data_IF_297528148422
#
_entry.id   IF_297528148422
#
_cell.length_a   1.000
_cell.length_b   1.000
_cell.length_c   1.000
_cell.angle_alpha   90.00
_cell.angle_beta   90.00
_cell.angle_gamma   90.00
#
_symmetry.space_group_name_H-M   'P 1'
#
loop_
_entity.id
_entity.type
_entity.pdbx_description
1 polymer ?
#
# COMPACT_ATOMS: atom_id res chain seq x y z
N UNK A 1 -25.59 54.38 0.16
CA UNK A 1 -24.39 55.15 1.68
C UNK A 1 -23.68 53.64 2.09
N UNK A 2 -22.99 53.12 1.84
CA UNK A 2 -22.49 52.20 2.70
C UNK A 2 -22.47 51.89 3.58
N UNK A 3 -22.86 50.98 4.80
CA UNK A 3 -23.80 51.45 5.95
C UNK A 3 -21.97 51.02 6.84
N UNK A 4 -21.87 51.69 8.20
CA UNK A 4 -20.75 51.86 8.87
C UNK A 4 -20.27 49.88 9.53
N UNK A 5 -21.68 49.60 9.94
CA UNK A 5 -21.53 48.23 10.45
C UNK A 5 -20.78 47.43 9.11
N UNK A 6 -21.36 47.47 7.35
CA UNK A 6 -20.81 46.78 6.67
C UNK A 6 -19.16 46.99 6.49
N UNK A 7 -19.03 48.70 6.70
CA UNK A 7 -17.29 48.74 6.61
C UNK A 7 -16.31 48.36 7.73
N UNK A 8 -17.15 47.98 8.59
CA UNK A 8 -16.58 47.49 10.06
C UNK A 8 -16.37 45.72 9.55
N UNK A 9 -17.29 45.22 9.54
CA UNK A 9 -17.27 43.65 9.27
C UNK A 9 -16.15 43.56 7.85
N UNK A 10 -16.02 44.26 6.92
CA UNK A 10 -14.87 44.02 5.52
C UNK A 10 -13.75 44.17 6.72
N UNK A 11 -13.54 45.20 7.13
CA UNK A 11 -12.35 45.67 7.86
C UNK A 11 -11.79 44.20 8.14
N UNK A 12 -12.38 43.77 9.70
CA UNK A 12 -12.14 42.65 10.25
C UNK A 12 -11.89 41.56 9.56
N UNK A 13 -12.87 41.62 8.40
CA UNK A 13 -12.16 39.89 7.62
C UNK A 13 -10.72 39.91 6.68
N UNK A 14 -10.46 41.36 6.13
CA UNK A 14 -8.98 41.92 5.69
C UNK A 14 -8.74 41.46 6.86
N UNK A 15 -8.50 42.61 8.29
CA UNK A 15 -7.36 42.13 9.12
C UNK A 15 -7.16 40.41 9.17
N UNK A 16 -8.13 39.72 9.46
CA UNK A 16 -8.09 38.16 9.63
C UNK A 16 -7.35 37.49 8.32
N UNK A 17 -7.48 37.76 7.22
CA UNK A 17 -6.91 37.36 5.99
C UNK A 17 -4.97 37.76 6.32
N UNK A 18 -5.13 39.07 6.71
CA UNK A 18 -3.71 39.36 6.43
C UNK A 18 -2.83 38.79 8.10
N UNK A 19 -3.71 38.83 8.63
CA UNK A 19 -2.66 37.67 9.88
C UNK A 19 -2.47 36.43 9.59
N UNK A 20 -3.75 35.76 9.15
CA UNK A 20 -3.35 34.13 8.01
C UNK A 20 -1.87 34.38 7.02
N UNK A 21 -1.94 35.35 6.52
CA UNK A 21 -0.69 35.86 5.70
C UNK A 21 0.37 35.25 6.13
N UNK A 22 0.68 36.47 7.53
CA UNK A 22 1.54 36.66 7.97
C UNK A 22 2.49 35.12 8.66
N UNK A 23 1.24 34.51 8.78
CA UNK A 23 1.36 33.05 9.70
C UNK A 23 1.80 32.04 8.45
N UNK A 24 1.21 32.15 7.45
CA UNK A 24 1.49 30.90 6.37
C UNK A 24 2.83 31.42 5.57
N UNK A 25 3.03 32.74 5.72
CA UNK A 25 4.79 33.21 4.91
C UNK A 25 6.04 31.97 5.61
N UNK A 26 6.05 31.44 6.44
CA UNK A 26 6.99 30.96 6.59
C UNK A 26 7.03 29.35 6.18
N UNK A 27 5.59 29.04 5.37
CA UNK A 27 5.18 27.58 4.65
C UNK A 27 5.47 26.52 5.51
N UNK A 28 5.31 26.42 7.24
CA UNK A 28 6.03 25.47 7.99
C UNK A 28 5.50 23.79 7.33
N UNK A 29 4.18 23.70 6.53
CA UNK A 29 3.97 22.59 5.91
C UNK A 29 4.69 21.94 4.99
N UNK A 30 5.55 22.79 4.45
CA UNK A 30 6.82 22.74 3.59
C UNK A 30 7.53 22.03 4.13
N UNK A 31 8.03 22.55 5.42
CA UNK A 31 8.97 22.03 6.15
C UNK A 31 8.76 20.89 7.03
N UNK A 32 7.35 20.68 7.42
CA UNK A 32 7.03 19.42 7.80
C UNK A 32 7.16 18.11 7.16
N UNK A 33 6.74 18.44 5.76
CA UNK A 33 6.55 17.34 4.72
C UNK A 33 8.44 17.39 4.67
N UNK A 34 8.94 18.29 4.06
CA UNK A 34 10.41 17.75 4.24
C UNK A 34 10.83 16.55 5.41
N UNK A 35 10.62 17.11 6.45
CA UNK A 35 11.32 16.58 7.45
C UNK A 35 10.81 14.53 7.74
N UNK A 36 9.23 14.91 7.28
CA UNK A 36 8.72 13.60 7.35
C UNK A 36 8.73 12.71 6.14
N UNK A 37 9.19 13.48 5.14
CA UNK A 37 10.08 12.37 4.11
C UNK A 37 11.41 12.12 3.98
N UNK A 38 12.38 12.58 4.69
CA UNK A 38 13.22 12.18 5.49
C UNK A 38 13.69 11.23 6.03
N UNK A 39 12.83 11.27 7.25
CA UNK A 39 12.76 10.09 8.22
C UNK A 39 12.15 9.02 7.38
N UNK A 40 11.13 8.80 6.62
CA UNK A 40 10.58 8.17 5.97
C UNK A 40 11.39 7.59 5.38
N UNK A 41 12.64 8.05 4.70
CA UNK A 41 13.75 7.26 3.33
C UNK A 41 14.57 6.92 4.40
N UNK A 42 14.90 7.64 4.99
CA UNK A 42 16.11 7.34 6.40
C UNK A 42 15.64 5.93 6.61
N UNK A 43 14.77 5.44 7.33
CA UNK A 43 14.11 4.36 7.80
C UNK A 43 13.83 2.83 6.93
N UNK A 44 13.42 3.87 5.47
CA UNK A 44 13.04 2.35 4.71
C UNK A 44 14.57 1.56 4.59
N UNK A 45 15.84 0.96 4.30
CA UNK A 45 16.80 0.06 4.79
C UNK A 45 16.62 -0.73 5.78
N UNK A 46 16.29 0.06 6.62
CA UNK A 46 16.15 -1.25 8.30
C UNK A 46 14.84 -1.70 8.31
N UNK A 47 13.60 -1.40 7.51
CA UNK A 47 12.43 -1.87 7.57
C UNK A 47 12.46 -2.67 6.72
N UNK A 48 13.22 -3.19 5.52
CA UNK A 48 13.28 -3.93 4.40
C UNK A 48 14.40 -4.76 5.08
N UNK A 49 15.07 -4.47 5.58
CA UNK A 49 16.02 -5.61 6.53
C UNK A 49 15.00 -6.76 7.50
N UNK A 50 14.33 -5.81 8.19
CA UNK A 50 13.32 -6.71 8.94
C UNK A 50 12.22 -7.43 8.22
N UNK A 51 11.56 -7.16 7.37
CA UNK A 51 11.02 -8.23 6.49
C UNK A 51 11.64 -9.44 5.99
N UNK A 52 13.17 -8.91 5.31
CA UNK A 52 13.98 -10.11 5.43
C UNK A 52 14.42 -10.96 6.26
N UNK A 53 14.83 -10.42 7.53
CA UNK A 53 14.87 -11.02 8.96
C UNK A 53 13.72 -11.88 9.08
N UNK A 54 12.19 -11.96 8.76
CA UNK A 54 11.33 -12.64 8.86
C UNK A 54 10.89 -13.76 7.70
N UNK A 55 11.64 -13.33 6.62
CA UNK A 55 12.37 -14.74 5.66
C UNK A 55 11.60 -14.25 4.66
N UNK A 56 11.09 -13.36 3.92
CA UNK A 56 10.41 -12.32 2.90
C UNK A 56 11.35 -12.66 1.86
N UNK A 57 11.11 -13.69 0.60
CA UNK A 57 11.75 -13.70 0.18
C UNK A 57 11.87 -12.97 -1.61
N UNK A 58 10.99 -12.29 -2.00
CA UNK A 58 10.60 -11.80 -2.95
C UNK A 58 11.11 -10.24 -2.97
N UNK A 59 10.79 -9.52 -4.35
CA UNK A 59 11.04 -7.96 -4.30
C UNK A 59 12.34 -7.41 -3.98
N UNK A 60 13.63 -8.47 -4.83
CA UNK A 60 14.98 -8.14 -4.35
C UNK A 60 15.33 -6.86 -4.72
N UNK A 61 14.46 -5.77 -5.80
CA UNK A 61 14.78 -4.68 -6.19
C UNK A 61 14.56 -3.68 -5.00
N UNK A 62 14.06 -3.75 -3.96
CA UNK A 62 13.74 -2.84 -2.43
C UNK A 62 14.94 -2.34 -2.05
N UNK A 63 15.58 -3.22 -2.19
CA UNK A 63 16.91 -2.93 -1.36
C UNK A 63 17.84 -1.57 -2.17
N UNK A 64 17.99 -1.79 -3.46
CA UNK A 64 18.45 -0.80 -4.57
C UNK A 64 17.46 0.09 -4.65
N UNK A 65 16.42 -0.56 -5.19
CA UNK A 65 15.08 1.43 -5.10
C UNK A 65 14.91 2.16 -3.32
N UNK A 66 15.59 1.58 -2.26
CA UNK A 66 15.59 2.20 -0.59
C UNK A 66 16.89 3.38 -0.92
N UNK A 67 17.68 2.76 -1.78
CA UNK A 67 19.34 3.55 -1.64
C UNK A 67 19.35 4.55 -2.77
N UNK A 68 18.49 4.23 -3.98
CA UNK A 68 18.07 5.41 -4.72
C UNK A 68 17.03 6.65 -4.77
N UNK A 69 16.46 5.98 -3.67
CA UNK A 69 15.13 6.98 -3.06
C UNK A 69 16.05 8.18 -1.79
N UNK A 70 16.87 7.55 -1.38
CA UNK A 70 17.16 8.20 -0.53
C UNK A 70 18.30 9.06 -1.18
N UNK A 71 19.24 9.29 -2.28
CA UNK A 71 20.01 9.84 -3.09
C UNK A 71 19.02 10.81 -3.72
N UNK A 72 18.02 10.54 -4.34
CA UNK A 72 17.03 11.59 -4.75
C UNK A 72 16.37 12.33 -4.02
N UNK A 73 15.77 12.04 -2.56
CA UNK A 73 15.59 12.77 -1.32
C UNK A 73 16.54 13.85 -1.28
N UNK A 74 17.67 13.62 -1.20
CA UNK A 74 19.33 14.39 -0.72
C UNK A 74 19.30 15.95 -1.53
N UNK A 75 19.11 15.16 -3.14
CA UNK A 75 18.79 16.11 -4.05
C UNK A 75 17.59 17.48 -3.72
N UNK A 76 16.39 16.24 -3.78
CA UNK A 76 15.36 17.13 -3.61
C UNK A 76 14.85 18.40 -2.22
N UNK A 77 15.43 17.61 -1.52
CA UNK A 77 15.49 18.60 0.08
C UNK A 77 16.10 19.89 -0.22
N UNK A 78 17.39 19.18 -0.77
CA UNK A 78 18.45 20.48 -0.85
C UNK A 78 18.28 21.68 -1.73
N UNK A 79 17.17 21.27 -2.98
CA UNK A 79 16.80 22.17 -4.01
C UNK A 79 15.18 22.93 -3.30
N UNK A 80 14.68 22.28 -2.52
CA UNK A 80 13.39 22.35 -1.95
C UNK A 80 13.61 23.33 -0.54
N UNK A 81 14.59 23.46 0.18
CA UNK A 81 15.03 24.42 0.89
C UNK A 81 15.42 25.62 0.84
N UNK A 82 16.52 25.77 -0.27
CA UNK A 82 16.91 26.61 -0.63
C UNK A 82 15.66 27.59 -1.58
N UNK A 83 14.61 26.80 -2.66
CA UNK A 83 13.77 27.26 -3.30
C UNK A 83 12.87 28.10 -1.99
N UNK A 84 12.79 27.62 -0.86
CA UNK A 84 11.82 27.71 0.13
C UNK A 84 12.25 28.91 0.73
N UNK A 85 13.57 29.10 0.95
CA UNK A 85 14.06 30.49 1.68
C UNK A 85 13.89 31.56 0.48
N UNK A 86 14.12 31.49 -0.43
CA UNK A 86 14.27 32.26 -1.73
C UNK A 86 12.92 33.18 -1.37
N UNK A 87 11.90 32.33 -1.73
CA UNK A 87 10.51 32.49 -1.57
C UNK A 87 9.95 32.63 -0.57
N UNK A 88 10.19 32.54 0.96
CA UNK A 88 10.18 33.59 1.87
C UNK A 88 10.04 34.81 1.77
N UNK A 89 11.86 34.87 1.75
CA UNK A 89 12.28 36.81 1.68
C UNK A 89 11.85 37.20 0.64
N UNK A 90 11.21 36.89 -0.70
CA UNK A 90 10.42 37.68 -1.74
C UNK A 90 8.62 37.90 -0.85
N UNK A 91 8.49 36.74 -0.39
CA UNK A 91 6.76 36.71 -0.09
C UNK A 91 7.12 38.06 1.46
N UNK A 92 7.97 37.86 1.88
CA UNK A 92 8.28 38.66 2.96
C UNK A 92 7.91 40.10 2.95
N UNK A 93 8.67 40.89 1.79
CA UNK A 93 8.46 42.04 1.22
C UNK A 93 7.06 42.08 0.55
N UNK A 94 6.38 41.68 0.11
CA UNK A 94 4.88 41.43 -0.26
C UNK A 94 3.92 41.54 0.96
N UNK A 95 4.05 40.80 1.75
CA UNK A 95 3.48 40.64 3.38
C UNK A 95 3.63 42.36 3.93
N UNK A 96 4.82 42.39 4.30
CA UNK A 96 4.64 43.79 4.58
C UNK A 96 4.49 45.57 4.23
N UNK A 97 3.97 44.72 2.80
CA UNK A 97 3.11 46.16 1.79
C UNK A 97 2.03 46.04 2.60
N UNK A 98 1.39 44.51 2.49
CA UNK A 98 0.10 44.13 3.07
C UNK A 98 0.01 45.19 4.67
N UNK A 99 1.01 44.92 5.29
CA UNK A 99 0.71 45.81 6.72
C UNK A 99 0.92 46.66 6.89
N UNK A 100 1.18 47.28 5.86
CA UNK A 100 1.43 48.77 5.36
C UNK A 100 -0.03 49.42 5.36
N UNK A 101 -0.74 48.47 4.37
CA UNK A 101 -2.18 49.40 4.23
C UNK A 101 -3.16 48.85 5.02
N UNK A 102 -3.34 48.13 6.42
CA UNK A 102 -3.63 47.25 7.14
C UNK A 102 -3.17 48.34 8.32
N UNK A 103 -2.44 48.96 8.19
CA UNK A 103 -2.33 49.83 9.01
C UNK A 103 -2.62 51.43 8.95
N UNK A 104 -2.86 51.93 7.54
CA UNK A 104 -3.40 53.10 7.43
C UNK A 104 -5.17 52.75 7.13
N UNK A 105 -5.49 51.27 7.18
CA UNK A 105 -7.15 51.11 7.14
C UNK A 105 -7.82 50.90 8.62
N UNK A 106 -6.79 50.63 9.80
CA UNK A 106 -6.43 50.78 11.37
C UNK A 106 -6.72 52.54 11.62
N UNK A 107 -5.93 52.89 11.14
CA UNK A 107 -6.14 54.68 11.42
C UNK A 107 -7.17 55.55 10.85
N UNK A 108 -7.60 54.82 9.95
CA UNK A 108 -9.45 55.09 9.70
C UNK A 108 -10.12 54.73 10.10
N UNK A 109 -10.41 53.62 10.62
CA UNK A 109 -11.53 53.01 11.42
C UNK A 109 -12.45 53.71 12.10
N UNK A 110 -12.05 54.89 12.43
CA UNK A 110 -12.91 55.64 13.18
C UNK A 110 -13.81 56.73 12.21
N UNK A 111 -13.46 56.98 11.23
CA UNK A 111 -13.43 57.64 9.85
C UNK A 111 -14.17 56.79 8.48
N UNK A 112 -15.76 56.75 8.66
CA UNK A 112 -15.96 55.77 7.44
C UNK A 112 -15.85 55.91 6.02
N UNK A 113 -16.15 57.27 5.80
CA UNK A 113 -15.55 57.68 4.18
C UNK A 113 -14.08 57.02 3.93
N UNK A 114 -13.33 57.79 4.85
CA UNK A 114 -12.00 57.38 4.89
C UNK A 114 -11.62 55.52 4.31
N UNK A 115 -11.83 54.96 5.63
CA UNK A 115 -12.08 53.73 5.62
C UNK A 115 -12.77 53.13 4.28
N UNK A 116 -13.89 53.56 3.79
CA UNK A 116 -14.40 52.84 2.89
C UNK A 116 -13.33 53.12 1.18
N UNK A 117 -13.04 54.25 1.25
CA UNK A 117 -11.66 54.74 -0.07
C UNK A 117 -10.52 53.69 0.18
N UNK A 118 -9.75 53.26 1.06
CA UNK A 118 -8.50 52.78 1.56
C UNK A 118 -9.07 51.02 1.31
N UNK A 119 -10.08 50.47 1.39
CA UNK A 119 -10.23 49.13 1.75
C UNK A 119 -10.06 48.20 0.15
N UNK A 120 -10.45 48.63 -1.07
CA UNK A 120 -10.38 48.17 -1.94
C UNK A 120 -8.80 48.04 -2.48
N UNK A 121 -8.09 48.96 -1.62
CA UNK A 121 -6.55 48.91 -2.01
C UNK A 121 -5.87 47.87 -0.94
N UNK A 122 -6.07 47.96 0.01
CA UNK A 122 -5.75 47.08 1.27
C UNK A 122 -6.53 45.08 0.48
N UNK A 123 -8.06 45.06 0.33
CA UNK A 123 -8.34 44.01 -0.31
C UNK A 123 -7.38 43.29 -1.87
N UNK A 124 -6.73 43.93 -2.24
CA UNK A 124 -6.33 43.67 -3.81
C UNK A 124 -4.80 43.50 -3.42
N UNK A 125 -4.32 44.29 -2.42
CA UNK A 125 -3.04 43.28 -2.17
C UNK A 125 -2.98 42.58 -1.09
N UNK A 126 -3.76 42.43 -0.56
CA UNK A 126 -4.08 40.94 0.36
C UNK A 126 -4.09 39.36 -1.22
N UNK A 127 -5.27 39.47 -1.48
CA UNK A 127 -5.44 39.14 -2.61
C UNK A 127 -3.98 38.69 -3.33
N UNK A 128 -3.26 39.55 -4.04
CA UNK A 128 -2.14 39.30 -4.83
C UNK A 128 -1.24 38.67 -3.83
N UNK A 129 -1.03 39.07 -2.39
CA UNK A 129 -0.05 38.11 -1.75
C UNK A 129 -0.43 36.72 -1.33
N UNK A 130 -1.98 36.65 -1.39
CA UNK A 130 -2.41 34.83 -1.29
C UNK A 130 -2.25 34.02 -2.61
N UNK A 131 -2.32 34.51 -3.33
CA UNK A 131 -2.00 34.31 -4.78
C UNK A 131 -0.59 34.22 -5.32
N UNK A 132 0.67 34.98 -4.74
CA UNK A 132 1.70 34.92 -4.59
C UNK A 132 2.22 32.97 -3.75
N UNK A 133 1.74 33.91 -2.81
CA UNK A 133 2.11 32.47 -1.54
C UNK A 133 1.80 31.32 -1.99
N UNK A 134 0.65 30.99 -2.53
CA UNK A 134 -0.15 29.81 -2.94
C UNK A 134 0.77 29.09 -4.05
N UNK A 135 1.26 30.05 -4.85
CA UNK A 135 2.07 29.88 -6.13
C UNK A 135 3.51 29.15 -5.88
N UNK A 136 4.19 30.12 -4.57
CA UNK A 136 5.22 29.74 -4.39
C UNK A 136 5.22 28.18 -3.40
N UNK A 137 4.07 28.15 -2.90
CA UNK A 137 4.10 26.53 -2.30
C UNK A 137 3.71 25.96 -2.69
N UNK A 138 2.93 25.51 -4.76
CA UNK A 138 3.11 24.74 -5.30
C UNK A 138 4.48 24.66 -6.10
N UNK A 139 5.22 25.86 -5.75
CA UNK A 139 6.56 25.70 -7.01
C UNK A 139 7.18 24.97 -6.56
N UNK A 140 7.71 25.26 -4.66
CA UNK A 140 8.25 24.50 -3.32
C UNK A 140 8.01 22.80 -3.59
N UNK A 141 6.72 22.84 -4.01
CA UNK A 141 6.25 21.54 -3.61
C UNK A 141 6.35 20.53 -4.80
N UNK A 142 6.45 21.26 -6.18
CA UNK A 142 6.91 20.49 -7.16
C UNK A 142 8.10 19.92 -7.08
N UNK A 143 8.99 20.61 -6.58
CA UNK A 143 10.40 20.09 -6.19
C UNK A 143 10.40 18.81 -5.65
N UNK A 144 9.90 18.30 -4.70
CA UNK A 144 10.12 16.89 -3.85
C UNK A 144 9.23 15.78 -4.21
N UNK A 145 7.76 16.29 -4.47
CA UNK A 145 6.52 15.84 -3.81
C UNK A 145 6.40 14.36 -4.92
N UNK A 146 7.15 14.06 -6.75
CA UNK A 146 7.29 12.67 -6.92
C UNK A 146 7.61 12.02 -6.28
N UNK A 147 8.83 12.51 -5.64
CA UNK A 147 10.16 11.45 -4.82
C UNK A 147 9.65 11.39 -3.62
N UNK A 148 8.77 12.31 -2.55
CA UNK A 148 8.03 11.59 -1.42
C UNK A 148 7.20 10.43 -1.94
N UNK A 149 6.48 10.63 -3.03
CA UNK A 149 4.94 10.12 -3.38
C UNK A 149 5.85 8.80 -3.91
N UNK A 150 6.96 8.40 -4.20
CA UNK A 150 7.87 7.37 -4.31
C UNK A 150 8.05 6.33 -3.35
N UNK A 151 8.74 7.45 -2.39
CA UNK A 151 9.05 7.02 -0.72
C UNK A 151 7.95 6.61 0.05
N UNK A 152 6.97 7.06 -0.35
CA UNK A 152 5.41 6.39 0.81
C UNK A 152 5.00 5.67 0.04
N UNK A 153 5.45 5.50 -1.34
CA UNK A 153 4.41 4.08 -1.90
C UNK A 153 5.43 2.97 -1.47
N UNK A 154 7.18 2.72 -1.57
CA UNK A 154 7.91 2.20 -1.37
C UNK A 154 7.62 1.63 0.72
N UNK A 155 7.43 2.56 1.32
CA UNK A 155 6.99 2.10 2.67
C UNK A 155 5.55 1.69 2.84
N UNK A 156 4.58 2.37 1.87
CA UNK A 156 3.52 1.23 2.46
C UNK A 156 3.49 -0.33 1.80
N UNK A 157 4.41 -0.87 0.65
CA UNK A 157 4.64 -1.77 -0.05
C UNK A 157 5.15 -3.00 1.23
N UNK A 158 6.43 -2.16 1.90
CA UNK A 158 7.52 -2.74 2.91
C UNK A 158 6.08 -3.06 4.02
N UNK A 159 5.40 -2.21 4.24
CA UNK A 159 4.48 -2.60 5.63
C UNK A 159 3.49 -3.70 5.19
N UNK A 160 3.20 -3.70 4.02
CA UNK A 160 2.24 -4.61 3.28
C UNK A 160 2.95 -6.05 3.51
N UNK A 161 4.14 -6.19 2.68
CA UNK A 161 4.94 -7.59 3.45
C UNK A 161 5.42 -7.89 4.51
N UNK A 162 5.08 -6.87 5.31
CA UNK A 162 5.35 -7.00 6.87
C UNK A 162 4.03 -7.52 7.87
N UNK A 163 3.05 -6.90 7.10
CA UNK A 163 1.19 -7.70 7.25
C UNK A 163 1.48 -9.15 6.58
N UNK A 164 1.98 -9.10 5.24
CA UNK A 164 1.95 -10.62 5.12
C UNK A 164 2.45 -11.62 5.85
N UNK A 165 4.00 -11.76 6.52
CA UNK A 165 4.50 -12.11 7.11
C UNK A 165 3.44 -12.56 8.52
N UNK A 166 3.15 -11.95 8.83
CA UNK A 166 2.56 -11.82 10.06
C UNK A 166 1.11 -12.62 9.93
N UNK A 167 0.47 -12.46 8.88
CA UNK A 167 -0.38 -13.40 8.36
C UNK A 167 -0.55 -14.65 8.14
N UNK A 168 1.43 -14.93 7.93
CA UNK A 168 1.77 -16.40 7.73
C UNK A 168 1.86 -16.99 8.75
N UNK A 169 2.71 -16.17 9.54
CA UNK A 169 2.95 -16.35 11.32
C UNK A 169 1.19 -17.12 11.85
N UNK A 170 0.44 -16.20 11.69
CA UNK A 170 -1.13 -16.35 12.09
C UNK A 170 -1.69 -17.87 11.52
N UNK A 171 -1.13 -18.30 10.50
CA UNK A 171 -1.93 -19.03 9.66
C UNK A 171 -2.49 -20.89 10.66
N UNK A 172 -3.75 -20.95 10.35
CA UNK A 172 -4.30 -22.15 10.60
C UNK A 172 -3.45 -23.28 10.41
N UNK A 173 -2.64 -23.33 8.93
CA UNK A 173 -2.16 -24.74 8.25
C UNK A 173 -0.46 -24.22 8.09
N UNK A 174 0.35 -25.87 7.99
CA UNK A 174 1.68 -25.15 7.80
C UNK A 174 2.19 -25.04 6.37
N UNK A 175 3.14 -23.92 6.18
CA UNK A 175 3.07 -23.85 5.21
C UNK A 175 4.29 -25.26 4.58
N UNK A 176 4.62 -25.56 3.50
CA UNK A 176 5.24 -26.53 2.68
C UNK A 176 7.17 -26.34 3.26
N UNK A 177 7.65 -27.37 3.37
CA UNK A 177 9.42 -26.97 3.00
C UNK A 177 9.49 -26.22 1.65
N UNK A 178 10.39 -25.28 1.91
CA UNK A 178 10.71 -24.14 1.14
C UNK A 178 9.42 -23.46 0.14
N UNK A 179 8.35 -23.50 0.83
CA UNK A 179 7.08 -22.78 -0.04
C UNK A 179 7.48 -21.33 0.96
N UNK A 180 7.47 -20.61 -0.34
CA UNK A 180 7.96 -19.05 -0.20
C UNK A 180 6.47 -18.01 -0.24
N UNK A 181 6.29 -17.37 1.22
CA UNK A 181 5.17 -16.51 0.65
C UNK A 181 5.40 -15.04 -0.23
N UNK A 182 4.82 -14.80 -1.41
CA UNK A 182 5.07 -14.00 -2.17
C UNK A 182 4.05 -12.52 -1.89
N UNK A 183 2.19 -13.14 -1.89
CA UNK A 183 1.68 -12.31 -1.41
C UNK A 183 0.68 -12.39 -0.22
N UNK A 184 -0.34 -11.58 0.45
CA UNK A 184 -1.79 -11.88 0.86
C UNK A 184 -2.83 -10.81 1.11
N UNK A 185 -3.72 -11.24 0.73
CA UNK A 185 -4.90 -10.00 0.89
C UNK A 185 -5.93 -10.91 1.94
N UNK A 186 -6.47 -9.68 2.59
CA UNK A 186 -8.50 -10.11 3.33
C UNK A 186 -8.98 -10.18 1.95
N UNK A 187 -9.67 -11.40 2.03
CA UNK A 187 -10.54 -11.70 0.97
C UNK A 187 -11.98 -12.94 1.29
N UNK A 188 -12.95 -12.33 0.82
CA UNK A 188 -13.81 -13.30 0.67
C UNK A 188 -14.27 -14.26 -0.22
N UNK A 189 -14.61 -15.66 0.22
CA UNK A 189 -14.33 -16.77 -0.94
C UNK A 189 -16.18 -17.27 -0.99
N UNK A 190 -16.20 -16.69 -1.97
CA UNK A 190 -17.44 -16.86 -2.82
C UNK A 190 -18.38 -18.45 -2.90
N UNK A 191 -18.09 -19.06 -1.72
CA UNK A 191 -18.50 -20.09 -1.73
C UNK A 191 -20.13 -21.01 -1.97
N UNK A 192 -21.33 -19.57 -2.68
CA UNK A 192 -22.30 -19.55 -2.15
C UNK A 192 -23.31 -18.98 -2.97
N UNK A 193 -22.20 -18.10 -3.46
CA UNK A 193 -22.63 -17.04 -4.19
C UNK A 193 -23.36 -15.66 -3.46
N UNK A 194 -23.99 -16.23 -2.62
CA UNK A 194 -24.61 -15.22 -1.43
C UNK A 194 -23.76 -14.60 -0.38
N UNK A 195 -23.14 -13.59 -0.71
CA UNK A 195 -21.77 -12.93 0.16
C UNK A 195 -22.39 -12.98 1.54
N UNK A 196 -23.89 -13.00 2.00
CA UNK A 196 -23.70 -12.77 3.65
C UNK A 196 -23.31 -14.21 4.27
N UNK A 197 -22.99 -15.46 3.54
CA UNK A 197 -22.86 -16.63 3.84
C UNK A 197 -21.65 -17.26 3.76
N UNK A 198 -20.49 -16.31 2.52
CA UNK A 198 -19.60 -16.33 2.10
C UNK A 198 -18.28 -15.98 2.81
N UNK A 199 -17.95 -17.24 3.48
CA UNK A 199 -16.23 -16.85 4.49
C UNK A 199 -15.27 -15.63 3.83
N UNK A 200 -15.44 -14.89 5.26
CA UNK A 200 -14.48 -13.93 5.33
C UNK A 200 -12.82 -14.28 5.52
N UNK A 201 -11.73 -13.79 4.97
CA UNK A 201 -10.55 -14.82 5.05
C UNK A 201 -9.56 -14.13 5.09
N UNK A 202 -8.23 -14.75 4.37
CA UNK A 202 -7.03 -14.18 4.00
C UNK A 202 -6.22 -15.52 2.81
N UNK A 203 -6.24 -14.64 1.38
CA UNK A 203 -5.95 -15.44 0.54
C UNK A 203 -4.39 -15.11 0.17
N UNK A 204 -4.00 -16.62 0.52
CA UNK A 204 -2.48 -16.66 0.14
C UNK A 204 -2.04 -16.71 -0.92
N UNK A 205 -1.02 -16.17 -1.70
CA UNK A 205 -0.54 -16.57 -3.03
C UNK A 205 1.29 -16.89 -2.87
N UNK A 206 1.72 -18.47 -2.77
CA UNK A 206 3.04 -18.77 -2.23
C UNK A 206 3.82 -19.05 -3.88
N UNK A 207 5.07 -19.32 -4.11
CA UNK A 207 5.33 -19.93 -5.03
C UNK A 207 4.83 -21.38 -5.48
N UNK A 208 3.63 -22.09 -4.92
CA UNK A 208 3.66 -23.68 -5.05
C UNK A 208 2.30 -23.61 -5.37
N UNK A 209 1.44 -22.50 -4.53
CA UNK A 209 -0.35 -22.87 -4.48
C UNK A 209 -0.81 -21.56 -4.24
N UNK A 210 -2.03 -21.54 -3.99
CA UNK A 210 -3.07 -20.42 -3.79
C UNK A 210 -3.77 -21.06 -2.72
N UNK A 211 -3.76 -20.51 -1.72
CA UNK A 211 -4.46 -21.02 -0.66
C UNK A 211 -5.69 -20.08 0.41
N UNK A 212 -6.65 -20.54 0.89
CA UNK A 212 -7.93 -19.25 1.12
C UNK A 212 -7.94 -19.93 2.85
N UNK A 213 -7.66 -19.38 3.84
CA UNK A 213 -7.96 -19.70 4.98
C UNK A 213 -9.60 -18.79 5.53
N UNK A 214 -10.19 -19.44 5.71
CA UNK A 214 -11.32 -18.55 6.92
C UNK A 214 -11.25 -17.90 8.00
N UNK A 215 -10.92 -16.54 8.50
CA UNK A 215 -10.39 -16.30 9.86
C UNK A 215 -11.36 -14.58 9.30
N UNK A 216 -12.25 -15.01 10.64
CA UNK A 216 -13.17 -13.93 11.14
C UNK A 216 -14.03 -14.33 12.09
N UNK A 217 -14.76 -13.10 12.69
CA UNK A 217 -15.70 -13.09 13.98
C UNK A 217 -17.05 -13.31 13.58
N UNK A 218 -17.25 -15.11 13.79
CA UNK A 218 -18.79 -15.33 13.74
C UNK A 218 -19.99 -15.29 14.11
N UNK A 219 -20.99 -15.10 14.21
CA UNK A 219 -22.11 -14.76 15.42
C UNK A 219 -22.08 -13.88 16.08
N UNK A 220 -21.55 -12.33 15.70
CA UNK A 220 -22.33 -11.02 16.15
C UNK A 220 -23.29 -10.56 16.05
N UNK A 221 -24.45 -10.64 16.67
CA UNK A 221 -25.41 -10.33 16.89
C UNK A 221 -25.73 -8.64 17.38
N UNK A 222 -26.54 -8.01 16.70
CA UNK A 222 -26.73 -6.26 17.07
C UNK A 222 -25.93 -5.66 18.74
N UNK A 223 -24.65 -5.81 18.74
CA UNK A 223 -24.44 -4.75 19.55
C UNK A 223 -23.99 -5.52 20.95
N UNK A 224 -23.80 -7.40 20.73
CA UNK A 224 -22.61 -7.60 21.75
C UNK A 224 -21.40 -8.19 21.73
N UNK A 225 -20.74 -7.45 22.61
CA UNK A 225 -19.12 -8.33 22.47
C UNK A 225 -18.94 -9.68 22.73
N UNK A 226 -18.59 -10.50 21.67
CA UNK A 226 -18.60 -12.11 22.12
C UNK A 226 -18.72 -12.64 20.56
N UNK A 227 -18.49 -12.59 19.58
CA UNK A 227 -18.48 -13.49 18.35
C UNK A 227 -17.48 -14.22 18.48
N UNK A 228 -17.40 -15.97 17.59
CA UNK A 228 -16.69 -17.01 17.91
C UNK A 228 -15.59 -16.44 16.85
N UNK A 229 -14.19 -16.49 17.06
CA UNK A 229 -12.85 -16.58 16.00
C UNK A 229 -12.85 -18.09 14.94
N UNK A 230 -13.52 -17.80 13.90
CA UNK A 230 -13.65 -18.85 13.32
C UNK A 230 -12.18 -18.88 12.19
N UNK A 231 -11.05 -19.67 12.30
CA UNK A 231 -10.30 -19.81 11.44
C UNK A 231 -9.33 -20.89 11.47
N UNK A 232 -9.77 -21.04 10.01
CA UNK A 232 -9.69 -22.60 9.14
C UNK A 232 -9.62 -22.73 7.77
N UNK A 233 -8.09 -23.55 7.46
CA UNK A 233 -8.03 -23.98 6.31
C UNK A 233 -9.36 -24.02 5.24
N UNK A 234 -9.42 -23.29 4.45
CA UNK A 234 -10.87 -24.36 3.21
C UNK A 234 -10.49 -24.62 1.91
N UNK A 235 -9.61 -24.30 1.32
CA UNK A 235 -8.99 -24.77 0.39
C UNK A 235 -7.58 -24.57 -0.04
N UNK A 236 -7.00 -25.15 -0.41
CA UNK A 236 -5.54 -24.70 -1.53
C UNK A 236 -5.32 -25.50 -3.03
N UNK A 237 -4.79 -24.79 -3.59
CA UNK A 237 -4.69 -25.77 -5.30
C UNK A 237 -3.40 -25.02 -5.80
N UNK A 238 -2.60 -25.95 -5.82
CA UNK A 238 -0.78 -25.94 -6.73
C UNK A 238 -1.14 -25.35 -7.73
N UNK A 239 -0.08 -24.26 -7.83
CA UNK A 239 -0.39 -23.47 -9.13
C UNK A 239 -0.64 -24.15 -10.66
N UNK A 240 0.45 -25.50 -10.44
CA UNK A 240 0.40 -26.32 -11.59
C UNK A 240 -1.34 -26.56 -11.86
N UNK A 241 -2.70 -26.43 -11.21
CA UNK A 241 -3.71 -27.32 -11.04
C UNK A 241 -4.71 -25.76 -11.71
N UNK A 242 -3.86 -24.52 -11.77
CA UNK A 242 -4.59 -23.30 -12.29
C UNK A 242 -4.72 -23.33 -13.60
N UNK A 243 -5.84 -23.07 -14.22
CA UNK A 243 -5.47 -22.73 -15.56
C UNK A 243 -5.70 -21.68 -16.43
N UNK A 244 -6.85 -21.12 -15.60
CA UNK A 244 -6.35 -19.47 -15.58
C UNK A 244 -7.27 -18.43 -14.67
N UNK A 245 -6.78 -17.33 -14.55
CA UNK A 245 -7.27 -16.46 -13.84
C UNK A 245 -7.55 -15.62 -14.44
N UNK A 246 -8.91 -15.06 -13.83
CA UNK A 246 -9.75 -13.59 -14.67
C UNK A 246 -10.02 -12.60 -13.57
N UNK A 247 -9.66 -11.33 -14.00
CA UNK A 247 -9.42 -10.11 -12.42
C UNK A 247 -11.24 -9.32 -13.04
N UNK A 248 -12.27 -8.85 -12.65
CA UNK A 248 -13.32 -8.38 -12.71
C UNK A 248 -13.56 -7.67 -11.71
N UNK A 249 -13.60 -5.90 -12.40
CA UNK A 249 -13.80 -5.32 -10.95
C UNK A 249 -15.30 -4.61 -11.72
N UNK A 250 -16.44 -4.58 -10.43
CA UNK A 250 -17.64 -4.42 -10.77
C UNK A 250 -18.03 -2.69 -10.41
N UNK A 251 -16.73 -1.58 -10.23
CA UNK A 251 -17.17 -0.20 -10.56
C UNK A 251 -18.33 0.69 -9.84
N UNK A 252 -18.03 1.77 -9.64
CA UNK A 252 -18.59 2.96 -9.10
C UNK A 252 -20.08 2.88 -8.09
N UNK A 253 -20.60 1.68 -7.79
CA UNK A 253 -21.41 1.49 -6.73
C UNK A 253 -21.33 0.32 -5.99
N UNK A 254 -20.24 -0.27 -5.04
CA UNK A 254 -20.44 -1.55 -4.23
C UNK A 254 -19.13 -2.06 -5.25
N UNK A 255 -18.80 -2.17 -6.21
CA UNK A 255 -17.41 -2.68 -7.48
C UNK A 255 -16.66 -3.49 -6.29
N UNK A 256 -17.28 -5.18 -6.29
CA UNK A 256 -16.17 -6.12 -5.66
C UNK A 256 -15.25 -5.89 -6.79
N UNK A 257 -13.96 -6.09 -5.90
CA UNK A 257 -12.65 -6.54 -6.78
C UNK A 257 -12.78 -8.43 -7.09
N UNK A 258 -13.16 -8.76 -7.87
CA UNK A 258 -13.23 -10.05 -8.18
C UNK A 258 -12.40 -10.77 -8.74
N UNK A 259 -12.07 -12.30 -8.57
CA UNK A 259 -10.93 -13.00 -8.99
C UNK A 259 -11.89 -14.22 -9.51
N UNK A 260 -11.89 -14.70 -10.61
CA UNK A 260 -12.37 -15.97 -11.03
C UNK A 260 -11.29 -17.16 -11.24
N UNK A 261 -11.43 -18.06 -10.70
CA UNK A 261 -10.18 -19.38 -10.87
C UNK A 261 -10.84 -20.39 -12.10
N UNK A 262 -10.28 -20.18 -13.08
CA UNK A 262 -10.74 -21.88 -13.74
C UNK A 262 -9.55 -22.75 -13.37
N UNK A 263 -10.02 -24.04 -13.04
CA UNK A 263 -8.84 -25.18 -12.37
C UNK A 263 -8.80 -26.54 -13.46
N UNK A 264 -7.92 -27.12 -13.39
CA UNK A 264 -7.60 -28.56 -14.20
C UNK A 264 -8.52 -29.46 -13.73
N UNK A 265 -8.50 -30.28 -14.62
CA UNK A 265 -9.18 -31.42 -13.98
C UNK A 265 -8.54 -32.54 -12.72
N UNK A 266 -8.93 -33.12 -11.62
CA UNK A 266 -8.30 -33.57 -10.52
C UNK A 266 -8.18 -32.22 -9.60
N UNK A 267 -8.58 -31.32 -9.63
CA UNK A 267 -8.51 -30.26 -8.48
C UNK A 267 -9.55 -29.94 -7.46
N UNK A 268 -10.17 -29.75 -6.60
CA UNK A 268 -11.14 -29.54 -5.22
C UNK A 268 -12.50 -29.34 -6.61
N UNK A 269 -12.37 -28.11 -6.92
CA UNK A 269 -13.12 -27.99 -8.33
C UNK A 269 -12.67 -27.32 -9.27
N UNK A 270 -13.94 -27.09 -10.47
CA UNK A 270 -13.38 -26.50 -11.59
C UNK A 270 -13.73 -25.52 -11.78
N UNK A 271 -13.64 -24.60 -10.49
CA UNK A 271 -14.09 -22.94 -10.67
C UNK A 271 -14.25 -22.77 -8.94
N UNK A 272 -13.29 -21.47 -9.09
CA UNK A 272 -13.23 -20.44 -7.86
C UNK A 272 -13.56 -19.63 -7.76
N UNK A 273 -14.26 -18.70 -6.99
CA UNK A 273 -14.54 -17.28 -7.29
C UNK A 273 -14.07 -16.39 -5.51
N UNK A 274 -13.08 -15.77 -5.90
CA UNK A 274 -12.42 -14.88 -4.94
C UNK A 274 -12.89 -13.23 -4.89
N UNK A 275 -13.30 -12.54 -3.89
CA UNK A 275 -13.10 -11.27 -3.67
C UNK A 275 -11.85 -10.81 -3.13
N UNK A 276 -11.29 -9.81 -3.37
CA UNK A 276 -10.15 -9.32 -3.14
C UNK A 276 -10.55 -7.86 -2.19
N UNK A 277 -9.93 -7.82 -0.71
CA UNK A 277 -10.86 -6.74 -0.05
C UNK A 277 -9.58 -5.66 0.17
N UNK A 278 -9.62 -4.33 0.45
CA UNK A 278 -8.86 -3.40 0.90
C UNK A 278 -8.13 -2.67 0.07
N UNK A 279 -6.74 -2.61 -0.16
CA UNK A 279 -6.21 -2.05 -1.03
C UNK A 279 -5.50 -2.92 -2.23
N UNK A 280 -5.98 -4.51 -1.82
CA UNK A 280 -5.73 -5.58 -2.82
C UNK A 280 -6.86 -4.81 -3.98
N UNK A 281 -6.16 -5.08 -5.32
CA UNK A 281 -6.83 -5.00 -6.43
C UNK A 281 -6.95 -6.43 -7.46
N UNK A 282 -8.09 -6.59 -7.42
CA UNK A 282 -8.16 -7.76 -8.29
C UNK A 282 -7.15 -7.91 -10.01
N UNK A 283 -7.03 -6.79 -10.40
CA UNK A 283 -6.08 -6.77 -11.50
C UNK A 283 -4.78 -7.12 -11.35
N UNK A 284 -4.18 -6.70 -10.24
CA UNK A 284 -2.86 -6.53 -9.88
C UNK A 284 -2.49 -8.40 -9.49
N UNK A 285 -3.77 -8.69 -8.78
CA UNK A 285 -3.68 -9.91 -7.91
C UNK A 285 -3.66 -11.28 -9.33
N UNK A 286 -4.58 -10.73 -10.07
CA UNK A 286 -4.33 -11.73 -11.10
C UNK A 286 -3.11 -11.45 -11.78
N UNK A 287 -2.44 -10.44 -12.33
CA UNK A 287 -1.27 -10.26 -13.18
C UNK A 287 -0.10 -11.07 -11.78
N UNK A 288 0.21 -10.92 -10.74
CA UNK A 288 0.59 -11.28 -10.30
C UNK A 288 1.13 -12.80 -10.26
N UNK A 289 -0.28 -13.33 -10.22
CA UNK A 289 -0.54 -14.89 -10.14
C UNK A 289 -0.31 -15.70 -11.42
N UNK A 290 -0.92 -14.71 -12.86
CA UNK A 290 0.22 -15.10 -13.89
C UNK A 290 1.39 -15.26 -13.52
N UNK A 291 2.38 -14.33 -13.58
CA UNK A 291 3.77 -14.41 -13.08
C UNK A 291 4.02 -15.46 -12.91
N UNK A 292 3.48 -15.68 -11.22
CA UNK A 292 4.08 -16.40 -10.40
C UNK A 292 3.86 -17.89 -11.23
N UNK A 293 3.03 -18.48 -11.67
CA UNK A 293 2.59 -19.39 -12.69
C UNK A 293 2.92 -19.27 -13.80
N UNK A 294 4.00 -18.90 -14.13
CA UNK A 294 5.04 -18.86 -15.63
C UNK A 294 6.73 -18.57 -14.84
N UNK A 295 6.84 -18.72 -13.67
CA UNK A 295 8.28 -18.58 -13.29
C UNK A 295 9.03 -17.44 -13.42
N UNK A 296 7.95 -16.20 -13.88
CA UNK A 296 8.56 -14.88 -13.95
C UNK A 296 8.64 -14.44 -12.82
N UNK A 297 8.75 -14.83 -12.09
CA UNK A 297 9.47 -13.56 -10.25
C UNK A 297 10.67 -14.28 -9.44
N UNK A 298 11.58 -15.38 -10.44
CA UNK A 298 12.33 -15.88 -9.90
C UNK A 298 13.70 -14.79 -10.30
N UNK A 299 13.70 -13.75 -10.69
CA UNK A 299 14.76 -12.50 -10.78
C UNK A 299 14.60 -11.42 -9.54
N UNK A 300 13.18 -11.60 -8.96
CA UNK A 300 12.78 -11.08 -7.90
C UNK A 300 12.89 -11.51 -6.68
N UNK A 301 14.04 -13.20 -6.18
CA UNK A 301 14.44 -13.43 -5.31
C UNK A 301 15.62 -12.79 -4.92
N UNK A 302 15.47 -12.54 -3.40
CA UNK A 302 16.31 -11.74 -2.63
C UNK A 302 17.30 -12.63 -1.76
N UNK A 303 16.27 -14.18 -1.74
CA UNK A 303 17.06 -15.12 -0.65
C UNK A 303 16.86 -16.28 -1.80
N UNK A 304 18.42 -16.74 -2.44
CA UNK A 304 18.74 -17.77 -3.13
C UNK A 304 17.91 -19.13 -2.47
N UNK A 305 17.85 -19.72 -3.64
CA UNK A 305 17.37 -21.31 -2.99
C UNK A 305 18.47 -21.98 -2.47
N UNK A 306 18.46 -22.73 -1.27
CA UNK A 306 19.47 -23.66 -0.95
C UNK A 306 19.63 -24.97 -1.46
N UNK A 307 20.57 -24.79 -2.51
CA UNK A 307 20.98 -25.62 -3.37
C UNK A 307 20.65 -27.52 -2.61
N UNK A 308 21.65 -27.58 -1.45
CA UNK A 308 21.64 -28.32 -0.53
C UNK A 308 20.09 -29.04 -0.32
N UNK A 309 19.37 -28.21 0.37
CA UNK A 309 17.94 -28.47 1.19
C UNK A 309 16.77 -28.86 -0.44
N UNK A 310 17.08 -28.11 -1.83
CA UNK A 310 16.56 -28.46 -3.29
C UNK A 310 17.43 -29.70 -3.01
N UNK A 311 18.52 -30.33 -2.86
CA UNK A 311 19.12 -32.01 -3.27
C UNK A 311 18.20 -32.91 -2.17
N UNK A 312 18.14 -32.47 -0.93
CA UNK A 312 17.56 -33.19 0.23
C UNK A 312 16.01 -33.40 -0.37
N UNK A 313 15.57 -32.77 -0.51
CA UNK A 313 14.08 -32.75 -0.94
C UNK A 313 14.02 -33.72 -1.89
N UNK A 314 14.98 -33.40 -3.16
CA UNK A 314 14.45 -34.17 -4.28
C UNK A 314 15.60 -35.85 -4.15
N UNK A 315 15.57 -36.24 -3.18
CA UNK A 315 16.80 -36.87 -2.52
C UNK A 315 15.41 -37.46 -1.48
N UNK A 316 14.53 -36.82 -0.70
CA UNK A 316 13.86 -37.40 0.75
C UNK A 316 13.11 -38.56 -0.08
N UNK A 317 13.18 -39.41 1.17
CA UNK A 317 12.12 -40.73 0.93
C UNK A 317 10.68 -40.18 0.58
N UNK A 318 10.26 -40.57 -0.35
CA UNK A 318 8.72 -40.67 -0.85
C UNK A 318 7.66 -41.71 0.15
N UNK A 319 7.12 -41.69 1.22
CA UNK A 319 6.40 -42.71 1.77
C UNK A 319 5.45 -43.21 0.75
N UNK A 320 5.30 -44.83 0.71
CA UNK A 320 3.56 -45.16 0.11
C UNK A 320 2.60 -44.94 1.22
N UNK A 321 1.81 -44.33 0.76
CA UNK A 321 0.55 -44.13 1.20
C UNK A 321 -0.91 -44.98 1.57
N UNK A 322 -0.35 -45.97 1.01
CA UNK A 322 -0.84 -47.81 1.68
C UNK A 322 -0.29 -48.05 2.74
N UNK A 323 0.79 -48.49 2.90
CA UNK A 323 1.77 -49.10 3.58
C UNK A 323 2.92 -48.40 4.34
N UNK A 324 3.19 -46.99 4.45
CA UNK A 324 4.17 -46.29 4.70
C UNK A 324 5.48 -46.44 4.66
N UNK A 325 5.95 -48.04 3.35
CA UNK A 325 7.11 -48.09 3.03
C UNK A 325 7.77 -46.91 1.95
N UNK A 326 9.03 -46.81 2.20
CA UNK A 326 9.41 -45.88 1.34
C UNK A 326 9.45 -46.58 -0.35
N UNK A 327 8.67 -45.05 -1.21
CA UNK A 327 9.22 -45.27 -2.42
C UNK A 327 10.06 -44.68 -3.18
N UNK A 328 10.67 -45.85 -3.73
CA UNK A 328 11.99 -45.60 -4.96
C UNK A 328 11.64 -44.05 -5.54
N UNK A 329 13.15 -43.93 -5.30
CA UNK A 329 13.31 -42.00 -6.07
C UNK A 329 12.52 -42.28 -7.86
N UNK A 330 11.99 -41.57 -8.18
CA UNK A 330 10.85 -41.05 -9.54
C UNK A 330 12.09 -40.90 -10.53
N UNK A 331 11.93 -41.32 -11.70
CA UNK A 331 12.90 -40.78 -13.02
C UNK A 331 11.99 -40.06 -13.40
N UNK A 332 12.88 -38.78 -13.99
CA UNK A 332 11.72 -37.32 -14.85
C UNK A 332 11.27 -38.36 -16.04
N UNK A 333 9.76 -38.22 -15.79
CA UNK A 333 8.46 -38.90 -17.00
C UNK A 333 8.01 -39.78 -16.15
N UNK A 334 8.18 -40.62 -15.23
CA UNK A 334 7.53 -41.59 -14.51
C UNK A 334 6.10 -40.93 -14.04
N UNK A 335 4.73 -42.00 -14.29
CA UNK A 335 4.17 -41.62 -13.87
C UNK A 335 3.37 -42.24 -12.76
N UNK A 336 3.95 -43.94 -12.38
CA UNK A 336 3.46 -44.73 -11.16
C UNK A 336 5.06 -45.06 -10.92
N UNK A 337 4.59 -45.54 -9.64
CA UNK A 337 6.04 -46.46 -8.87
C UNK A 337 5.24 -47.61 -7.99
N UNK A 338 5.86 -48.87 -7.93
CA UNK A 338 5.38 -49.62 -7.69
C UNK A 338 6.30 -50.21 -6.02
N UNK A 339 5.43 -49.97 -5.10
CA UNK A 339 6.09 -49.86 -3.92
C UNK A 339 6.47 -51.31 -3.55
N UNK A 340 7.88 -51.43 -3.02
CA UNK A 340 8.25 -52.73 -2.75
C UNK A 340 8.06 -53.30 -1.63
N UNK A 341 7.64 -52.60 -0.87
CA UNK A 341 7.07 -53.52 0.43
C UNK A 341 5.61 -54.16 0.26
N UNK A 342 4.75 -53.51 0.06
CA UNK A 342 3.16 -53.56 -0.25
C UNK A 342 2.76 -54.08 -2.00
N UNK A 343 3.77 -53.99 -3.07
CA UNK A 343 3.18 -54.24 -3.96
C UNK A 343 2.36 -53.07 -4.56
N UNK A 344 1.60 -52.47 -4.21
CA UNK A 344 0.86 -51.54 -4.58
C UNK A 344 1.39 -50.90 -5.94
N UNK A 345 0.46 -50.40 -6.90
CA UNK A 345 1.28 -49.38 -7.79
C UNK A 345 0.55 -47.90 -7.39
N UNK A 346 1.60 -47.53 -7.02
CA UNK A 346 1.03 -45.82 -7.01
C UNK A 346 1.33 -44.92 -7.85
N UNK A 347 0.28 -44.27 -8.31
CA UNK A 347 0.50 -43.17 -9.52
C UNK A 347 0.51 -41.86 -8.83
N UNK A 348 1.70 -41.07 -9.29
CA UNK A 348 1.69 -39.73 -8.52
C UNK A 348 1.19 -38.26 -9.57
#
# INVERSE_FOLDING_TARGET
MTDASQLTSRFDSLRNRALELNRDLLMEGISGELNTAAEAAATLPEAIKAVRQKGYTFAAYLEQKSDHLRQLWERAQIEARSALRSETMRLQMEVRQVEVFLQNAFSAATNPPELASILPNLEREIIDAETKLKAAHERVTALYVKVKQEIDQTREQVADIDWYLEQRNEASFPFQPEEKLFLAAKAEWSATGKGRQDPDGILYLTDKRLIFEQKEKTGKTLGMFGGKQTQELKWEVPLSQLEKVEAENKGLFGGKDMLHFSLRPGAITNQLTVEVKGKARCKFWAGQIERMVKGETEDERAIAVDAETLAAIREAPIPCHICGGTLPQLVPGQKSVKCDFCGAEITL
#
